data_IF_629808012814
#
_entry.id   IF_629808012814
#
_cell.length_a   1.000
_cell.length_b   1.000
_cell.length_c   1.000
_cell.angle_alpha   90.00
_cell.angle_beta   90.00
_cell.angle_gamma   90.00
#
_symmetry.space_group_name_H-M   'P 1'
#
loop_
_entity.id
_entity.type
_entity.pdbx_description
1 polymer ?
#
# COMPACT_ATOMS: atom_id res chain seq x y z
N UNK A 1 -2.67 27.90 18.41
CA UNK A 1 -2.76 26.10 18.43
C UNK A 1 -3.76 25.65 18.97
N UNK A 2 -3.88 25.37 20.06
CA UNK A 2 -5.08 24.50 20.73
C UNK A 2 -6.06 24.32 20.30
N UNK A 3 -6.52 25.81 20.06
CA UNK A 3 -8.36 26.35 19.33
C UNK A 3 -8.07 26.06 18.00
N UNK A 4 -7.13 26.10 17.04
CA UNK A 4 -6.97 25.75 16.00
C UNK A 4 -7.00 23.92 15.83
N UNK A 5 -6.63 23.28 16.71
CA UNK A 5 -6.52 21.80 16.57
C UNK A 5 -7.54 21.45 17.25
N UNK A 6 -8.57 21.95 18.52
CA UNK A 6 -10.51 21.95 18.61
C UNK A 6 -10.93 22.10 17.50
N UNK A 7 -10.40 22.81 16.67
CA UNK A 7 -11.55 23.25 15.35
C UNK A 7 -11.20 22.44 14.39
N UNK A 8 -10.37 22.11 13.92
CA UNK A 8 -9.71 21.98 12.55
C UNK A 8 -8.97 20.46 12.85
N UNK A 9 -8.85 19.37 13.86
CA UNK A 9 -7.99 18.69 14.29
C UNK A 9 -6.67 18.83 13.59
N UNK A 10 -5.56 17.85 13.23
CA UNK A 10 -4.24 17.76 12.64
C UNK A 10 -4.33 18.12 11.59
N UNK A 11 -4.87 18.37 10.67
CA UNK A 11 -5.13 19.19 8.90
C UNK A 11 -4.72 20.05 8.93
N UNK A 12 -5.58 20.96 10.37
CA UNK A 12 -5.30 22.46 10.40
C UNK A 12 -4.04 22.82 11.01
N UNK A 13 -2.85 21.81 11.27
CA UNK A 13 -1.66 22.69 11.89
C UNK A 13 -0.58 22.28 10.73
N UNK A 14 0.04 23.00 10.60
CA UNK A 14 1.71 22.98 10.23
C UNK A 14 2.42 21.77 11.04
N UNK A 15 3.21 20.58 10.45
CA UNK A 15 4.28 19.85 10.93
C UNK A 15 4.79 20.57 12.20
N UNK A 16 5.73 21.62 12.61
CA UNK A 16 6.04 22.30 13.18
C UNK A 16 5.13 22.68 14.28
N UNK A 17 3.69 22.93 13.97
CA UNK A 17 2.76 23.61 14.58
C UNK A 17 2.21 22.21 16.01
N UNK A 18 2.58 21.53 14.96
CA UNK A 18 2.11 20.08 15.90
C UNK A 18 3.18 19.70 16.54
N UNK A 19 4.09 19.72 16.26
CA UNK A 19 5.34 19.58 17.29
C UNK A 19 5.82 20.59 18.27
N UNK A 20 5.40 21.83 17.89
CA UNK A 20 5.41 23.10 19.01
C UNK A 20 3.94 22.56 20.25
N UNK A 21 2.89 21.95 19.55
CA UNK A 21 2.13 21.40 20.97
C UNK A 21 2.41 20.55 21.49
N UNK A 22 3.09 19.70 20.82
CA UNK A 22 3.75 18.34 21.82
C UNK A 22 4.51 18.98 22.79
N UNK A 23 5.50 19.89 22.77
CA UNK A 23 6.32 20.21 23.74
C UNK A 23 6.16 21.28 24.82
N UNK A 24 4.69 21.67 24.10
CA UNK A 24 3.89 22.40 25.26
C UNK A 24 3.53 21.53 26.83
N UNK A 25 3.71 20.07 26.54
CA UNK A 25 3.71 18.78 27.62
C UNK A 25 4.89 18.53 28.67
N UNK A 26 6.11 18.50 27.71
CA UNK A 26 7.14 18.43 28.44
C UNK A 26 8.08 20.04 28.58
N UNK A 27 7.36 20.66 28.17
CA UNK A 27 8.30 22.44 28.29
C UNK A 27 7.63 23.03 28.74
N UNK A 28 6.62 23.57 30.15
CA UNK A 28 5.99 24.51 30.55
C UNK A 28 6.62 25.89 29.80
N UNK A 29 5.75 26.94 30.12
CA UNK A 29 6.10 28.39 30.29
C UNK A 29 7.00 29.30 29.37
N UNK A 30 7.63 28.13 28.06
CA UNK A 30 8.74 28.50 27.37
C UNK A 30 7.98 28.38 25.87
N UNK A 31 8.25 29.66 25.52
CA UNK A 31 8.14 29.45 23.79
C UNK A 31 8.86 28.02 22.88
N UNK A 32 8.22 27.06 22.75
CA UNK A 32 8.68 26.08 21.99
C UNK A 32 9.00 26.25 20.48
N UNK A 33 8.25 27.24 19.68
CA UNK A 33 8.54 27.32 18.42
C UNK A 33 9.82 27.51 17.80
N UNK A 34 10.60 27.72 17.95
CA UNK A 34 11.93 27.89 17.30
C UNK A 34 12.58 26.38 17.74
N UNK A 35 12.26 25.82 18.87
CA UNK A 35 12.39 24.15 19.10
C UNK A 35 11.91 23.37 18.36
N UNK A 36 10.53 23.64 18.23
CA UNK A 36 9.93 22.58 17.12
C UNK A 36 10.70 22.80 15.64
N UNK A 37 10.87 24.03 14.93
CA UNK A 37 11.65 24.56 13.73
C UNK A 37 12.73 23.65 13.55
N UNK A 38 13.63 23.98 14.58
CA UNK A 38 14.77 22.93 14.83
C UNK A 38 15.06 21.89 14.58
N UNK A 39 13.94 20.98 15.08
CA UNK A 39 13.76 19.55 14.95
C UNK A 39 13.52 19.12 13.64
N UNK A 40 12.12 19.92 13.04
CA UNK A 40 12.17 19.63 11.50
C UNK A 40 13.43 19.80 11.06
N UNK A 41 14.02 20.81 11.30
CA UNK A 41 15.31 21.24 10.01
C UNK A 41 16.07 20.29 9.95
N UNK A 42 16.67 19.24 11.56
CA UNK A 42 17.41 18.70 11.93
C UNK A 42 17.38 17.49 11.28
N UNK A 43 16.05 17.10 11.14
CA UNK A 43 15.18 15.36 10.92
C UNK A 43 14.65 15.20 10.03
N UNK A 44 14.08 16.33 9.13
CA UNK A 44 14.18 16.23 7.74
C UNK A 44 12.58 16.32 7.89
N UNK A 45 11.35 16.50 9.24
CA UNK A 45 10.14 16.48 9.09
C UNK A 45 10.07 15.45 10.52
N UNK A 46 8.94 15.80 10.73
CA UNK A 46 8.14 14.49 11.92
C UNK A 46 8.49 13.42 11.76
N UNK A 47 8.87 12.56 10.52
CA UNK A 47 8.58 10.73 10.99
C UNK A 47 10.14 10.87 10.71
N UNK A 48 11.32 11.85 10.88
CA UNK A 48 12.85 11.82 10.88
C UNK A 48 12.75 12.33 12.65
N UNK A 49 11.77 13.11 13.05
CA UNK A 49 11.94 13.34 14.64
C UNK A 49 11.47 12.45 15.47
N UNK A 50 10.51 11.46 14.78
CA UNK A 50 10.13 10.29 15.69
C UNK A 50 10.90 9.30 15.85
N UNK A 51 11.41 8.79 14.21
CA UNK A 51 12.85 8.11 14.57
C UNK A 51 13.87 8.04 14.95
N UNK A 52 13.81 9.37 15.36
CA UNK A 52 15.51 9.99 15.95
C UNK A 52 15.76 9.28 17.27
N UNK A 53 16.90 8.43 17.43
CA UNK A 53 17.21 7.86 18.95
C UNK A 53 17.34 9.08 19.88
N UNK A 54 17.14 9.08 21.04
CA UNK A 54 17.17 9.53 22.32
C UNK A 54 18.71 10.78 22.60
N UNK A 55 19.65 9.93 22.24
CA UNK A 55 20.83 11.19 22.29
C UNK A 55 21.21 12.10 21.72
N UNK A 56 20.44 11.75 19.94
CA UNK A 56 20.12 12.37 18.97
C UNK A 56 19.04 13.93 19.13
N UNK A 57 18.10 13.44 19.94
CA UNK A 57 16.61 14.48 20.28
C UNK A 57 17.80 15.63 21.22
N UNK A 58 18.12 15.05 22.86
CA UNK A 58 18.95 15.79 23.41
C UNK A 58 20.08 16.76 23.13
N UNK A 59 20.19 16.45 21.83
CA UNK A 59 21.43 17.24 21.35
C UNK A 59 21.13 18.49 20.91
N UNK A 60 19.73 18.61 20.43
CA UNK A 60 19.02 19.99 19.98
C UNK A 60 18.92 20.56 21.28
N UNK A 61 19.55 22.34 20.88
CA UNK A 61 19.03 23.29 21.83
C UNK A 61 17.47 23.19 22.40
N UNK A 62 17.30 23.20 23.37
CA UNK A 62 16.07 23.08 23.87
C UNK A 62 15.22 22.09 24.28
N UNK A 63 15.58 20.48 23.97
CA UNK A 63 14.96 19.32 24.22
C UNK A 63 16.06 19.13 25.26
N UNK A 64 15.14 18.48 26.78
CA UNK A 64 15.61 18.19 28.00
C UNK A 64 15.06 16.43 27.80
N UNK A 65 15.53 15.77 28.66
CA UNK A 65 15.00 13.96 28.75
C UNK A 65 13.95 13.86 28.76
N UNK A 66 12.50 14.93 29.51
CA UNK A 66 11.80 14.39 29.40
C UNK A 66 10.78 14.61 27.75
N UNK A 67 11.07 15.56 26.95
CA UNK A 67 10.73 15.42 25.98
C UNK A 67 11.44 14.73 24.80
N UNK A 68 12.72 14.62 25.05
CA UNK A 68 13.37 13.41 24.67
C UNK A 68 12.33 12.02 23.96
N UNK A 69 11.92 11.75 25.81
CA UNK A 69 11.05 10.81 25.94
C UNK A 69 10.07 10.76 25.73
N UNK A 70 8.91 11.81 25.97
CA UNK A 70 7.80 12.29 24.84
C UNK A 70 8.12 12.11 23.50
N UNK A 71 8.71 12.06 22.50
CA UNK A 71 8.57 12.05 21.44
C UNK A 71 9.44 10.70 21.26
N UNK A 72 9.99 9.96 21.42
CA UNK A 72 10.28 8.65 21.60
C UNK A 72 9.43 7.76 21.70
N UNK A 73 8.36 8.04 22.76
CA UNK A 73 7.25 7.31 23.32
C UNK A 73 6.57 7.38 22.50
N UNK A 74 5.74 8.29 21.52
CA UNK A 74 4.99 8.91 20.48
C UNK A 74 5.62 7.72 19.10
N UNK A 75 6.50 8.19 19.44
CA UNK A 75 7.46 7.38 17.85
C UNK A 75 7.12 5.67 18.13
N UNK A 76 7.01 5.37 19.16
CA UNK A 76 7.16 4.28 19.39
C UNK A 76 5.78 3.69 19.61
N UNK A 77 4.50 4.32 19.88
CA UNK A 77 3.23 4.08 19.56
C UNK A 77 2.86 4.05 18.24
N UNK A 78 3.22 4.97 17.66
CA UNK A 78 3.03 5.13 15.71
C UNK A 78 4.18 3.98 15.50
N UNK A 79 4.54 3.25 15.73
CA UNK A 79 4.95 2.30 15.50
C UNK A 79 4.58 0.80 15.41
N UNK A 80 3.97 1.27 17.06
CA UNK A 80 3.01 -0.17 17.27
C UNK A 80 1.94 -0.38 17.01
N UNK A 81 0.88 1.12 16.46
CA UNK A 81 -0.24 0.86 15.76
C UNK A 81 0.41 0.30 14.33
N UNK A 82 1.39 1.18 14.00
CA UNK A 82 1.53 0.67 12.28
C UNK A 82 1.60 -0.64 11.85
N UNK A 83 2.29 -1.44 13.14
CA UNK A 83 2.52 -2.90 13.17
C UNK A 83 1.08 -3.60 13.53
N UNK A 84 -0.03 -2.82 14.12
CA UNK A 84 -1.05 -3.31 14.15
C UNK A 84 -1.80 -3.40 13.63
N UNK A 85 -1.95 -2.21 12.55
CA UNK A 85 -2.25 -2.30 10.88
C UNK A 85 -1.89 -3.55 9.75
N UNK A 86 -0.85 -3.73 10.39
CA UNK A 86 0.18 -4.88 9.46
C UNK A 86 -0.64 -6.04 10.46
N UNK A 87 -1.26 -6.65 11.35
CA UNK A 87 -1.52 -7.30 12.02
C UNK A 87 -2.61 -8.44 11.62
N UNK A 88 -3.69 -6.94 11.20
CA UNK A 88 -5.19 -6.93 10.57
C UNK A 88 -5.11 -6.75 8.83
N UNK A 89 -5.30 -8.71 8.38
CA UNK A 89 -5.51 -8.39 7.09
C UNK A 89 -6.15 -7.16 6.58
N UNK A 90 -5.89 -6.20 5.20
CA UNK A 90 -5.82 -5.37 4.89
C UNK A 90 -7.66 -5.96 4.22
N UNK A 91 -8.78 -5.35 4.38
CA UNK A 91 -9.90 -5.16 3.41
C UNK A 91 -9.77 -4.24 2.52
N UNK A 92 -9.87 -4.14 1.19
CA UNK A 92 -9.86 -3.44 0.26
C UNK A 92 -10.98 -3.04 -0.22
N UNK A 93 -11.51 -1.73 -0.31
CA UNK A 93 -12.83 -1.12 -0.44
C UNK A 93 -13.48 -1.73 -2.11
N UNK A 94 -12.12 -0.77 -3.02
CA UNK A 94 -11.69 -1.03 -4.34
C UNK A 94 -10.38 -1.29 -4.83
N UNK A 95 -10.50 -1.04 -5.86
CA UNK A 95 -8.84 -1.54 -6.58
C UNK A 95 -7.75 -0.25 -6.46
N UNK A 96 -8.35 1.04 -5.99
CA UNK A 96 -7.74 1.78 -5.48
C UNK A 96 -6.89 1.79 -4.71
N UNK A 97 -7.29 0.88 -3.89
CA UNK A 97 -6.69 0.46 -2.15
C UNK A 97 -5.56 -0.12 -2.58
N UNK A 98 -6.05 -1.57 -3.57
CA UNK A 98 -5.47 -2.58 -3.89
C UNK A 98 -4.17 -1.90 -4.77
N UNK A 99 -3.98 -1.18 -5.37
CA UNK A 99 -3.18 -0.57 -6.28
C UNK A 99 -2.25 0.19 -5.69
N UNK A 100 -2.75 1.14 -4.26
CA UNK A 100 -1.68 1.70 -3.47
C UNK A 100 -0.99 0.59 -2.91
N UNK A 101 -1.77 -0.15 -2.19
CA UNK A 101 -0.44 -1.48 -1.36
C UNK A 101 0.46 -1.98 -2.29
N UNK A 102 -0.03 -1.77 -3.36
CA UNK A 102 0.68 -2.86 -4.32
C UNK A 102 2.22 -2.73 -4.63
N UNK A 103 1.99 -0.85 -4.81
CA UNK A 103 2.69 0.12 -5.08
C UNK A 103 3.99 -0.06 -3.55
N UNK A 104 3.46 -0.10 -2.74
CA UNK A 104 3.96 -0.03 -1.44
C UNK A 104 5.25 -1.15 -1.24
N UNK A 105 4.36 -2.28 -1.68
CA UNK A 105 5.27 -3.60 -1.44
C UNK A 105 6.08 -4.03 -2.48
N UNK A 106 6.14 -3.19 -4.14
CA UNK A 106 6.34 -3.97 -5.16
C UNK A 106 7.72 -2.12 -5.93
N UNK A 107 7.50 -0.92 -5.69
CA UNK A 107 7.99 -0.23 -5.98
C UNK A 107 9.22 -0.39 -6.24
N UNK A 108 10.37 0.07 -6.73
CA UNK A 108 11.45 -0.26 -6.17
C UNK A 108 12.66 -0.83 -6.54
N UNK A 109 11.19 -2.51 -6.64
CA UNK A 109 12.30 -3.94 -6.66
C UNK A 109 13.27 -3.96 -8.04
N UNK A 110 14.85 -4.04 -8.15
CA UNK A 110 15.15 -4.07 -9.08
C UNK A 110 15.00 -5.54 -10.53
N UNK A 111 14.46 -6.19 -9.90
CA UNK A 111 13.61 -7.70 -10.76
C UNK A 111 12.32 -7.52 -10.59
N UNK A 112 11.54 -7.80 -11.98
CA UNK A 112 10.26 -8.54 -11.74
C UNK A 112 9.84 -9.36 -11.02
N UNK A 113 8.87 -9.10 -10.62
CA UNK A 113 7.99 -10.25 -9.09
C UNK A 113 6.88 -10.00 -9.88
N UNK A 114 6.50 -11.44 -9.51
CA UNK A 114 4.96 -11.59 -9.83
C UNK A 114 4.36 -11.89 -8.37
N UNK A 115 3.26 -11.01 -7.61
CA UNK A 115 2.44 -11.81 -6.67
C UNK A 115 1.10 -12.12 -6.87
N UNK A 116 0.60 -12.87 -6.00
CA UNK A 116 -0.93 -13.21 -5.88
C UNK A 116 -1.17 -12.90 -4.52
N UNK A 117 -2.64 -11.96 -4.63
CA UNK A 117 -2.96 -11.70 -3.39
C UNK A 117 -4.52 -13.11 -2.99
N UNK A 118 -4.54 -13.14 -2.61
CA UNK A 118 -5.53 -14.11 -2.27
C UNK A 118 -6.94 -13.26 -1.18
N UNK A 119 -7.81 -13.43 -1.50
CA UNK A 119 -9.17 -12.63 -1.10
C UNK A 119 -10.52 -13.38 -0.59
N UNK A 120 -10.96 -12.72 0.40
CA UNK A 120 -11.87 -13.27 0.28
C UNK A 120 -13.32 -13.14 -0.17
N UNK A 121 -14.77 -13.47 -0.26
CA UNK A 121 -15.78 -12.71 -1.05
C UNK A 121 -15.53 -10.96 -0.32
N UNK A 122 -15.38 -10.63 0.51
CA UNK A 122 -15.44 -9.03 1.18
C UNK A 122 -14.51 -8.36 1.13
N UNK A 123 -13.58 -9.09 -0.03
CA UNK A 123 -12.08 -9.17 -0.20
C UNK A 123 -11.08 -8.34 0.40
N UNK A 124 -11.10 -8.99 1.46
CA UNK A 124 -10.38 -9.02 3.10
C UNK A 124 -9.24 -9.94 2.43
N UNK A 125 -7.82 -9.62 2.79
CA UNK A 125 -6.58 -9.98 2.38
C UNK A 125 -6.23 -11.94 3.13
N UNK A 126 -6.52 -13.09 2.42
CA UNK A 126 -6.55 -13.91 3.18
C UNK A 126 -4.59 -14.39 3.23
N UNK A 127 -4.38 -14.09 1.86
CA UNK A 127 -2.39 -14.57 1.63
C UNK A 127 -2.14 -13.62 0.71
N UNK A 128 -0.28 -13.55 0.68
CA UNK A 128 -0.37 -12.70 -0.76
C UNK A 128 1.34 -14.22 -0.68
N UNK A 129 0.84 -14.68 -2.14
CA UNK A 129 1.67 -15.36 -2.52
C UNK A 129 3.03 -15.00 -3.87
N UNK A 130 4.24 -14.61 -3.34
CA UNK A 130 5.20 -14.60 -4.53
C UNK A 130 4.83 -16.25 -5.62
N UNK A 131 4.63 -15.71 -6.75
CA UNK A 131 4.48 -16.75 -8.00
C UNK A 131 6.06 -16.94 -8.55
N UNK A 132 6.66 -15.98 -9.04
CA UNK A 132 8.26 -16.09 -10.08
C UNK A 132 8.66 -14.84 -9.21
N UNK A 133 10.03 -14.89 -9.50
CA UNK A 133 10.64 -13.90 -9.72
C UNK A 133 11.30 -13.77 -11.53
N UNK A 134 11.25 -12.74 -12.30
CA UNK A 134 11.80 -12.87 -13.50
C UNK A 134 10.55 -12.39 -14.22
N UNK A 135 10.94 -12.47 -16.00
CA UNK A 135 9.66 -11.53 -16.46
C UNK A 135 8.14 -12.31 -16.75
N UNK A 136 7.43 -11.70 -17.08
CA UNK A 136 6.11 -12.09 -16.78
C UNK A 136 5.46 -13.00 -18.17
N UNK A 137 6.02 -13.72 -18.86
CA UNK A 137 6.09 -14.64 -19.66
C UNK A 137 4.35 -15.87 -19.69
N UNK A 138 3.86 -16.11 -20.71
CA UNK A 138 2.82 -17.20 -20.41
C UNK A 138 3.95 -18.42 -20.30
N UNK A 139 5.37 -19.03 -20.58
CA UNK A 139 6.14 -20.05 -19.45
C UNK A 139 6.64 -19.26 -18.45
N UNK A 140 6.35 -18.34 -17.58
CA UNK A 140 6.53 -18.46 -16.35
C UNK A 140 5.96 -18.06 -15.48
N UNK A 141 4.37 -17.86 -15.30
CA UNK A 141 3.02 -17.50 -14.69
C UNK A 141 2.77 -18.81 -14.93
N UNK A 142 2.59 -19.97 -13.96
CA UNK A 142 1.98 -21.23 -13.71
C UNK A 142 0.53 -21.00 -13.29
N UNK A 143 -0.53 -20.77 -13.95
CA UNK A 143 -1.80 -21.04 -13.66
C UNK A 143 -2.34 -22.08 -13.00
N UNK A 144 -1.86 -22.63 -12.85
CA UNK A 144 -2.14 -23.87 -12.32
C UNK A 144 -1.91 -24.02 -10.50
N UNK A 145 -0.74 -23.40 -10.36
CA UNK A 145 0.10 -22.86 -9.33
C UNK A 145 -1.22 -21.91 -8.57
N UNK A 146 -1.46 -21.02 -9.40
CA UNK A 146 -1.85 -19.70 -8.65
C UNK A 146 -3.71 -20.19 -8.63
N UNK A 147 -4.66 -21.37 -9.22
CA UNK A 147 -5.54 -21.67 -9.13
C UNK A 147 -5.62 -22.69 -7.80
N UNK A 148 -4.56 -23.46 -7.57
CA UNK A 148 -4.04 -24.40 -6.42
C UNK A 148 -3.86 -23.35 -5.03
N UNK A 149 -3.20 -22.65 -4.94
CA UNK A 149 -3.24 -21.32 -3.90
C UNK A 149 -4.67 -20.74 -3.36
N UNK A 150 -5.68 -20.38 -4.64
CA UNK A 150 -6.06 -20.10 -4.42
C UNK A 150 -7.82 -21.31 -3.85
N UNK A 151 -7.39 -22.37 -4.41
CA UNK A 151 -8.19 -23.10 -3.99
C UNK A 151 -8.04 -23.47 -2.60
N UNK A 152 -6.61 -23.76 -2.21
CA UNK A 152 -6.31 -23.93 -0.68
C UNK A 152 -6.80 -23.26 0.28
N UNK A 153 -6.81 -21.89 0.38
CA UNK A 153 -6.81 -21.10 0.81
C UNK A 153 -8.53 -20.39 0.86
N UNK A 154 -9.42 -20.96 -0.16
CA UNK A 154 -10.65 -20.74 0.09
C UNK A 154 -11.36 -18.98 -0.66
N UNK A 155 -10.17 -19.05 -1.27
CA UNK A 155 -10.52 -17.92 -1.63
C UNK A 155 -11.77 -17.68 -2.96
N UNK A 156 -12.11 -16.52 -2.69
CA UNK A 156 -13.37 -16.07 -3.35
C UNK A 156 -12.38 -15.26 -4.66
N UNK A 157 -11.65 -14.20 -4.26
CA UNK A 157 -11.19 -13.20 -5.70
C UNK A 157 -9.91 -13.40 -5.51
N UNK A 158 -9.23 -13.00 -6.56
CA UNK A 158 -7.60 -13.13 -6.74
C UNK A 158 -7.62 -11.98 -7.29
N UNK A 159 -6.07 -11.38 -7.04
CA UNK A 159 -5.47 -10.24 -7.96
C UNK A 159 -3.95 -10.69 -8.29
N UNK A 160 -4.19 -11.11 -9.33
CA UNK A 160 -2.53 -11.11 -10.02
C UNK A 160 -1.78 -9.52 -9.90
N UNK A 161 -0.29 -9.13 -9.88
CA UNK A 161 0.28 -8.25 -9.57
C UNK A 161 1.56 -8.53 -10.35
N UNK A 162 1.95 -7.67 -10.81
CA UNK A 162 3.61 -7.90 -11.00
C UNK A 162 4.14 -5.96 -11.56
N UNK A 163 5.57 -5.86 -10.71
CA UNK A 163 5.97 -4.93 -11.37
C UNK A 163 7.57 -4.92 -12.73
N UNK A 164 7.48 -3.67 -13.27
CA UNK A 164 8.41 -3.60 -14.63
C UNK A 164 9.09 -2.71 -13.65
N UNK A 165 10.67 -2.99 -13.62
CA UNK A 165 11.72 -2.37 -13.06
C UNK A 165 12.14 -1.11 -13.99
N UNK A 166 11.85 -0.91 -15.11
CA UNK A 166 11.62 -0.41 -16.08
C UNK A 166 10.54 1.15 -15.68
N UNK A 167 10.65 2.45 -15.92
CA UNK A 167 9.61 3.28 -15.53
C UNK A 167 8.47 3.44 -16.95
N UNK A 168 8.37 1.69 -17.33
CA UNK A 168 6.98 2.03 -18.28
C UNK A 168 5.84 1.17 -18.20
N UNK A 169 4.86 2.35 -17.48
CA UNK A 169 3.64 1.65 -16.91
C UNK A 169 2.68 1.04 -18.07
N UNK A 170 2.90 0.31 -18.72
CA UNK A 170 2.42 -0.11 -20.03
C UNK A 170 2.52 -1.93 -19.88
N UNK A 171 1.21 -1.97 -19.95
CA UNK A 171 1.22 -3.82 -19.98
C UNK A 171 1.53 -4.41 -21.76
N UNK A 172 2.24 -5.59 -21.37
CA UNK A 172 3.01 -6.61 -22.73
C UNK A 172 1.92 -7.14 -23.15
N UNK A 173 1.93 -7.92 -24.79
CA UNK A 173 0.47 -8.79 -25.16
C UNK A 173 0.50 -9.82 -24.18
N UNK A 174 1.79 -10.24 -23.48
CA UNK A 174 2.14 -11.50 -22.81
C UNK A 174 1.58 -10.95 -21.85
N UNK A 175 1.06 -10.02 -20.59
CA UNK A 175 0.35 -9.95 -19.92
C UNK A 175 -0.95 -10.05 -19.93
N UNK A 176 -1.63 -9.09 -21.00
CA UNK A 176 -2.80 -9.64 -21.18
C UNK A 176 -3.28 -10.98 -21.39
N UNK A 177 -2.18 -12.24 -22.15
CA UNK A 177 -2.77 -13.33 -22.69
C UNK A 177 -2.99 -13.91 -21.50
N UNK A 178 -2.02 -14.12 -20.27
CA UNK A 178 -1.38 -14.42 -19.07
C UNK A 178 -2.84 -13.81 -18.09
N UNK A 179 -3.74 -12.66 -18.41
CA UNK A 179 -4.57 -12.21 -17.71
C UNK A 179 -5.90 -12.99 -18.26
N UNK A 180 -6.13 -13.02 -19.49
CA UNK A 180 -7.58 -13.56 -19.97
C UNK A 180 -7.39 -15.01 -19.60
N UNK A 181 -5.78 -16.27 -20.01
CA UNK A 181 -6.16 -17.01 -19.70
C UNK A 181 -6.32 -17.36 -18.09
N UNK A 182 -5.76 -16.60 -17.16
CA UNK A 182 -6.10 -16.98 -15.85
C UNK A 182 -7.27 -16.44 -15.60
N UNK A 183 -7.77 -15.96 -16.10
CA UNK A 183 -9.85 -14.96 -15.91
C UNK A 183 -10.94 -16.37 -16.04
N UNK A 184 -10.50 -17.06 -17.44
CA UNK A 184 -10.99 -18.05 -17.79
C UNK A 184 -10.90 -19.33 -16.85
N UNK A 185 -10.04 -19.58 -16.82
CA UNK A 185 -9.51 -21.00 -15.71
C UNK A 185 -9.97 -20.70 -13.99
N UNK A 186 -9.90 -19.73 -13.79
CA UNK A 186 -10.33 -19.31 -12.39
C UNK A 186 -12.10 -19.02 -12.44
N UNK A 187 -12.65 -18.72 -13.36
CA UNK A 187 -14.20 -18.47 -13.23
C UNK A 187 -15.06 -20.10 -13.70
N UNK A 188 -14.45 -20.71 -13.98
CA UNK A 188 -14.99 -22.59 -13.89
C UNK A 188 -14.71 -22.89 -12.63
N UNK A 189 -13.70 -22.35 -12.01
CA UNK A 189 -13.77 -22.95 -10.79
C UNK A 189 -14.28 -21.88 -9.29
N UNK A 190 -15.08 -20.67 -10.11
CA UNK A 190 -15.93 -19.83 -9.27
C UNK A 190 -15.31 -18.95 -8.36
N UNK A 191 -13.96 -18.61 -8.91
CA UNK A 191 -12.58 -18.25 -8.46
C UNK A 191 -12.59 -16.37 -9.20
N UNK A 192 -13.18 -15.43 -8.76
CA UNK A 192 -12.96 -13.83 -9.22
C UNK A 192 -11.49 -13.56 -9.46
N UNK A 193 -10.57 -13.59 -10.91
CA UNK A 193 -10.20 -12.44 -10.85
C UNK A 193 -10.41 -11.38 -10.78
N UNK A 194 -10.37 -10.73 -9.89
CA UNK A 194 -10.75 -9.22 -9.52
C UNK A 194 -9.72 -8.30 -10.30
N UNK A 195 -8.67 -8.33 -11.11
CA UNK A 195 -7.98 -7.31 -11.43
C UNK A 195 -6.70 -7.97 -11.59
N UNK A 196 -5.73 -7.59 -12.59
CA UNK A 196 -3.96 -7.86 -12.93
C UNK A 196 -4.10 -6.53 -12.90
N UNK A 197 -2.79 -6.45 -11.98
CA UNK A 197 -2.26 -4.75 -11.84
C UNK A 197 -0.67 -5.26 -11.81
N UNK A 198 -0.18 -3.78 -12.99
CA UNK A 198 1.10 -3.92 -13.18
C UNK A 198 1.50 -2.49 -12.53
N UNK A 199 2.47 -2.41 -11.85
CA UNK A 199 3.32 -1.53 -10.60
C UNK A 199 4.30 -1.17 -11.21
N UNK A 200 4.86 0.11 -11.71
CA UNK A 200 6.20 0.69 -12.08
C UNK A 200 6.03 2.51 -11.79
N UNK A 201 7.07 2.94 -11.08
CA UNK A 201 7.48 4.21 -11.10
C UNK A 201 6.44 4.81 -9.90
N UNK A 202 6.55 4.25 -8.90
CA UNK A 202 5.63 4.55 -8.06
C UNK A 202 3.78 4.73 -8.36
N UNK A 203 3.31 4.11 -8.95
CA UNK A 203 1.92 3.98 -10.02
C UNK A 203 1.84 2.80 -10.17
N UNK A 204 0.22 2.28 -10.86
CA UNK A 204 0.02 1.11 -11.09
C UNK A 204 -1.28 1.32 -12.30
N UNK A 205 -1.27 0.10 -12.94
CA UNK A 205 -2.30 0.01 -13.92
C UNK A 205 -2.53 -1.18 -13.70
N UNK A 206 -4.34 -1.19 -13.72
CA UNK A 206 -5.35 -2.08 -13.97
C UNK A 206 -5.27 -2.56 -15.21
N UNK A 207 -4.85 -3.57 -15.86
CA UNK A 207 -4.97 -4.03 -17.21
C UNK A 207 -5.85 -4.67 -17.71
N UNK A 208 -6.73 -5.50 -17.15
CA UNK A 208 -8.54 -5.59 -17.31
C UNK A 208 -9.01 -4.74 -17.70
N UNK A 209 -9.00 -3.67 -17.26
CA UNK A 209 -9.73 -2.42 -17.17
C UNK A 209 -9.10 -1.77 -18.97
N UNK A 210 -7.77 -1.48 -18.42
CA UNK A 210 -6.73 -0.82 -19.79
C UNK A 210 -7.85 -1.37 -21.36
N UNK A 211 -7.96 -3.26 -21.06
CA UNK A 211 -7.88 -3.93 -22.26
C UNK A 211 -8.98 -3.39 -22.63
N UNK A 212 -9.94 -3.24 -21.76
CA UNK A 212 -11.79 -3.02 -22.09
C UNK A 212 -11.92 -1.41 -22.45
N UNK A 213 -10.85 -0.51 -22.02
CA UNK A 213 -10.65 0.59 -22.54
C UNK A 213 -10.72 1.00 -24.06
N UNK A 214 -9.06 0.32 -24.21
CA UNK A 214 -8.89 0.08 -25.93
C UNK A 214 -9.76 -0.63 -26.91
N UNK A 215 -10.73 -1.61 -26.70
CA UNK A 215 -11.73 -2.68 -27.24
C UNK A 215 -10.79 -3.43 -27.60
N UNK A 216 -9.51 -3.69 -26.93
CA UNK A 216 -8.29 -4.60 -27.51
C UNK A 216 -8.71 -6.52 -27.62
N UNK A 217 -8.16 -7.28 -28.28
CA UNK A 217 -8.71 -8.45 -28.12
C UNK A 217 -9.06 -9.23 -26.80
N UNK A 218 -10.30 -9.61 -26.57
CA UNK A 218 -10.50 -9.96 -25.27
C UNK A 218 -11.69 -9.52 -24.45
N UNK A 219 -12.13 -8.02 -25.01
CA UNK A 219 -13.03 -6.62 -24.15
C UNK A 219 -14.21 -7.43 -23.76
N UNK A 220 -14.64 -8.31 -24.81
CA UNK A 220 -15.98 -8.30 -25.02
C UNK A 220 -16.40 -9.24 -24.35
N UNK A 221 -15.31 -10.85 -23.87
CA UNK A 221 -14.94 -11.34 -22.67
C UNK A 221 -15.15 -10.95 -21.10
N UNK A 222 -14.24 -10.03 -21.15
CA UNK A 222 -13.80 -9.54 -19.94
C UNK A 222 -15.12 -8.47 -19.38
N UNK A 223 -15.63 -7.57 -20.03
CA UNK A 223 -17.40 -7.00 -20.26
C UNK A 223 -17.90 -8.28 -19.23
N UNK A 224 -18.05 -9.43 -19.95
CA UNK A 224 -19.16 -10.61 -19.28
C UNK A 224 -18.40 -11.01 -18.24
N UNK A 225 -17.50 -11.18 -17.74
CA UNK A 225 -16.67 -11.18 -16.57
C UNK A 225 -16.87 -10.31 -15.29
N UNK A 226 -16.96 -9.15 -15.99
CA UNK A 226 -17.30 -8.16 -14.61
C UNK A 226 -18.74 -7.76 -14.33
N UNK A 227 -19.54 -7.86 -15.59
CA UNK A 227 -20.75 -7.69 -15.32
C UNK A 227 -21.55 -8.87 -14.58
N UNK A 228 -20.64 -10.28 -14.28
CA UNK A 228 -21.29 -11.05 -13.66
C UNK A 228 -21.20 -11.00 -11.77
N UNK A 229 -20.08 -10.31 -11.61
CA UNK A 229 -19.66 -10.26 -10.32
C UNK A 229 -20.49 -9.24 -9.65
N UNK A 230 -20.82 -7.95 -10.67
CA UNK A 230 -21.89 -7.21 -10.50
C UNK A 230 -23.27 -7.63 -9.65
N UNK A 231 -23.49 -8.97 -10.18
CA UNK A 231 -25.14 -9.17 -10.26
C UNK A 231 -25.17 -10.24 -8.69
N UNK A 232 -23.76 -10.53 -8.20
CA UNK A 232 -24.01 -11.44 -7.37
C UNK A 232 -23.54 -11.14 -5.64
N UNK A 233 -24.59 -9.77 -5.83
CA UNK A 233 -24.77 -9.52 -4.42
C UNK A 233 -26.05 -9.06 -3.81
#
# INVERSE_FOLDING_TARGET
MREKFRQGGGEALADHEILEMLLFYSIPRINTNETAHRLIDQFGGLSGVLSAKRHELTAVPGIGDQSADLIGLIGELYRRTDREDDKTPPRFKDLDEVGRYLVKQMDGLARERVLLLLLTADNRLIATHQINEGSVNESNVDIRQILEYAILAKASNIVLAHNHPDPMLKASPADESVSISLMHAASVLNINLWEHILVSDGQYLCILREMLSHQSYGAATIQRHISNNKTGN
#
